data_IF_063803882783
#
_entry.id   IF_063803882783
#
_cell.length_a   1.000
_cell.length_b   1.000
_cell.length_c   1.000
_cell.angle_alpha   90.00
_cell.angle_beta   90.00
_cell.angle_gamma   90.00
#
_symmetry.space_group_name_H-M   'P 1'
#
loop_
_entity.id
_entity.type
_entity.pdbx_description
1 polymer ?
#
# COMPACT_ATOMS: atom_id res chain seq x y z
N UNK A 1 83.39 6.38 -30.73
CA UNK A 1 81.98 6.71 -31.39
C UNK A 1 80.94 5.66 -30.13
N UNK A 2 80.10 5.69 -29.41
CA UNK A 2 79.40 5.60 -28.05
C UNK A 2 77.74 5.47 -28.54
N UNK A 3 77.32 4.70 -29.09
CA UNK A 3 75.76 4.52 -29.46
C UNK A 3 75.13 4.56 -28.55
N UNK A 4 74.02 5.48 -28.34
CA UNK A 4 72.89 5.67 -27.46
C UNK A 4 71.91 5.22 -27.84
N UNK A 5 71.36 4.18 -26.74
CA UNK A 5 70.06 3.43 -27.21
C UNK A 5 68.64 4.19 -26.44
N UNK A 6 68.30 5.03 -27.49
CA UNK A 6 67.13 5.60 -26.73
C UNK A 6 65.93 4.21 -26.70
N UNK A 7 65.82 4.27 -25.06
CA UNK A 7 64.28 2.65 -24.82
C UNK A 7 63.25 3.84 -24.86
N UNK A 8 62.34 3.75 -25.93
CA UNK A 8 60.92 4.19 -25.73
C UNK A 8 59.53 4.03 -24.82
N UNK A 9 59.61 4.12 -24.03
CA UNK A 9 58.42 3.35 -23.24
C UNK A 9 57.33 3.61 -23.27
N UNK A 10 56.42 2.82 -24.35
CA UNK A 10 55.01 2.88 -24.69
C UNK A 10 54.21 2.47 -23.60
N UNK A 11 53.43 3.82 -22.66
CA UNK A 11 52.58 2.95 -21.74
C UNK A 11 51.43 2.85 -22.35
N UNK A 12 50.98 1.83 -22.42
CA UNK A 12 49.17 1.66 -22.99
C UNK A 12 48.19 2.10 -22.10
N UNK A 13 47.67 3.01 -21.44
CA UNK A 13 46.32 3.46 -20.95
C UNK A 13 45.62 2.51 -21.01
N UNK A 14 45.26 1.52 -20.63
CA UNK A 14 43.87 0.56 -20.40
C UNK A 14 42.75 1.60 -19.72
N UNK A 15 42.05 2.03 -20.52
CA UNK A 15 40.61 2.69 -20.48
C UNK A 15 39.73 1.10 -19.61
N UNK A 16 39.55 0.88 -18.66
CA UNK A 16 38.41 0.19 -18.37
C UNK A 16 37.32 0.91 -18.58
N UNK A 17 36.15 0.40 -19.03
CA UNK A 17 34.71 0.76 -18.83
C UNK A 17 34.51 0.69 -17.60
N UNK A 18 34.20 1.99 -16.84
CA UNK A 18 33.20 2.51 -15.55
C UNK A 18 31.89 1.65 -16.21
N UNK A 19 31.38 0.34 -15.89
CA UNK A 19 29.72 0.08 -16.08
C UNK A 19 29.47 1.15 -14.95
N UNK A 20 28.96 1.81 -15.62
CA UNK A 20 27.54 2.52 -14.30
C UNK A 20 26.29 1.58 -14.21
N UNK A 21 26.49 1.20 -13.07
CA UNK A 21 25.32 0.74 -12.43
C UNK A 21 24.25 1.16 -12.58
N UNK A 22 23.09 2.33 -13.44
CA UNK A 22 22.27 2.55 -13.35
C UNK A 22 21.13 2.05 -13.28
N UNK A 23 20.83 2.73 -11.66
CA UNK A 23 19.56 2.07 -10.72
C UNK A 23 18.19 1.99 -11.85
N UNK A 24 18.10 1.01 -12.34
CA UNK A 24 16.94 0.86 -13.17
C UNK A 24 15.57 0.95 -12.35
N UNK A 25 14.77 2.44 -13.04
CA UNK A 25 13.60 2.84 -12.18
C UNK A 25 12.68 1.44 -12.89
N UNK A 26 12.07 1.16 -11.43
CA UNK A 26 11.19 -0.53 -11.91
C UNK A 26 10.32 -0.21 -12.31
N UNK A 27 9.83 0.12 -13.82
CA UNK A 27 8.58 0.26 -14.55
C UNK A 27 7.61 -0.27 -14.30
N UNK A 28 6.58 -0.11 -14.25
CA UNK A 28 5.39 -0.67 -13.54
C UNK A 28 4.77 -1.35 -15.03
N UNK A 29 4.59 -2.77 -14.31
CA UNK A 29 4.07 -3.96 -15.64
C UNK A 29 3.01 -3.45 -16.44
N UNK A 30 2.70 -3.52 -17.38
CA UNK A 30 1.92 -3.72 -18.01
C UNK A 30 1.43 -5.06 -18.25
N UNK A 31 1.41 -5.97 -17.82
CA UNK A 31 0.91 -7.25 -17.46
C UNK A 31 1.56 -7.94 -16.29
N UNK A 32 0.84 -8.67 -15.59
CA UNK A 32 1.30 -8.93 -14.27
C UNK A 32 1.62 -10.57 -14.54
N UNK A 33 2.42 -10.93 -13.44
CA UNK A 33 2.88 -12.86 -13.67
C UNK A 33 1.27 -13.80 -14.02
N UNK A 34 -0.17 -13.14 -13.48
CA UNK A 34 -0.90 -13.99 -13.24
C UNK A 34 -1.83 -13.64 -14.74
N UNK A 35 -1.56 -12.71 -15.69
CA UNK A 35 -2.27 -12.37 -17.05
C UNK A 35 -2.97 -11.21 -17.15
N UNK A 36 -2.87 -10.58 -15.35
CA UNK A 36 -3.91 -9.29 -14.87
C UNK A 36 -3.40 -8.37 -16.30
N UNK A 37 -4.05 -7.22 -16.90
CA UNK A 37 -3.28 -6.23 -17.31
C UNK A 37 -3.84 -4.58 -16.69
N UNK A 38 -2.62 -4.29 -17.10
CA UNK A 38 -2.96 -2.82 -16.27
C UNK A 38 -4.21 -1.89 -16.70
N UNK A 39 -5.02 -1.23 -16.06
CA UNK A 39 -6.25 -0.47 -16.34
C UNK A 39 -5.57 0.95 -16.36
N UNK A 40 -5.81 1.72 -17.44
CA UNK A 40 -5.11 2.79 -17.70
C UNK A 40 -6.15 3.98 -17.16
N UNK A 41 -5.65 5.12 -16.91
CA UNK A 41 -6.57 6.22 -16.59
C UNK A 41 -6.89 6.06 -14.68
N UNK A 42 -6.59 5.17 -13.82
CA UNK A 42 -7.43 4.74 -13.13
C UNK A 42 -7.24 6.09 -12.35
N UNK A 43 -8.31 6.99 -11.98
CA UNK A 43 -8.38 8.63 -11.27
C UNK A 43 -7.62 7.99 -9.62
N UNK A 44 -8.56 7.16 -8.56
CA UNK A 44 -8.53 7.01 -7.32
C UNK A 44 -7.81 5.69 -6.61
N UNK A 45 -7.09 5.29 -7.44
CA UNK A 45 -6.09 4.15 -6.84
C UNK A 45 -4.66 4.42 -8.20
N UNK A 46 -3.31 4.29 -7.61
CA UNK A 46 -2.69 4.75 -8.59
C UNK A 46 -1.82 3.66 -9.49
N UNK A 47 -2.59 2.16 -9.36
CA UNK A 47 -2.55 1.01 -10.39
C UNK A 47 -3.34 0.22 -10.09
N UNK A 48 -3.90 0.02 -10.82
CA UNK A 48 -4.79 -1.49 -10.85
C UNK A 48 -4.79 -2.21 -12.34
N UNK A 49 -4.77 -3.79 -11.56
CA UNK A 49 -4.41 -4.79 -13.00
C UNK A 49 -5.69 -6.00 -13.06
N UNK A 50 -6.25 -5.63 -14.15
CA UNK A 50 -7.33 -6.46 -14.11
C UNK A 50 -7.45 -7.40 -15.05
N UNK A 51 -8.32 -8.78 -14.95
CA UNK A 51 -8.73 -9.77 -15.89
C UNK A 51 -9.20 -9.41 -17.21
N UNK A 52 -8.41 -9.23 -18.53
CA UNK A 52 -9.77 -8.67 -19.41
C UNK A 52 -10.55 -9.32 -20.08
N UNK A 53 -11.45 -8.19 -19.94
CA UNK A 53 -13.06 -9.32 -19.81
C UNK A 53 -14.10 -9.20 -18.75
N UNK A 54 -13.09 -9.13 -17.17
CA UNK A 54 -13.94 -9.22 -16.11
C UNK A 54 -15.00 -8.51 -15.87
N UNK A 55 -16.09 -9.08 -15.23
CA UNK A 55 -17.74 -8.83 -15.26
C UNK A 55 -16.96 -8.59 -13.72
N UNK A 56 -17.67 -7.35 -13.18
CA UNK A 56 -17.94 -7.08 -11.74
C UNK A 56 -19.21 -6.86 -11.04
N UNK A 57 -20.16 -6.53 -12.36
CA UNK A 57 -21.15 -6.47 -12.01
C UNK A 57 -22.07 -7.18 -11.41
N UNK A 58 -21.60 -8.96 -11.61
CA UNK A 58 -22.47 -10.28 -11.24
C UNK A 58 -22.22 -10.35 -9.57
N UNK A 59 -21.60 -9.59 -8.72
CA UNK A 59 -21.03 -9.67 -7.10
C UNK A 59 -22.11 -8.25 -6.22
N UNK A 60 -23.02 -8.80 -5.96
CA UNK A 60 -23.78 -8.30 -4.99
C UNK A 60 -23.10 -8.40 -3.22
N UNK A 61 -22.68 -9.18 -3.00
CA UNK A 61 -21.93 -10.05 -2.13
C UNK A 61 -20.87 -9.87 -1.83
N UNK A 62 -20.25 -9.37 -0.43
CA UNK A 62 -18.62 -9.52 -0.73
C UNK A 62 -18.38 -10.14 0.59
N UNK A 63 -17.49 -10.74 0.77
CA UNK A 63 -16.20 -10.95 1.46
C UNK A 63 -15.25 -10.83 1.85
N UNK A 64 -15.32 -9.89 2.84
CA UNK A 64 -13.97 -8.54 2.77
C UNK A 64 -13.21 -9.84 3.97
N UNK A 65 -12.48 -10.07 3.86
CA UNK A 65 -10.95 -10.55 4.45
C UNK A 65 -10.34 -9.53 5.36
N UNK A 66 -10.12 -9.98 6.47
CA UNK A 66 -9.11 -8.75 7.78
C UNK A 66 -7.84 -8.82 7.16
N UNK A 67 -7.30 -7.46 6.83
CA UNK A 67 -6.19 -6.69 5.96
C UNK A 67 -5.00 -7.51 7.11
N UNK A 68 -3.62 -8.61 5.99
CA UNK A 68 -2.70 -8.04 6.93
C UNK A 68 -2.29 -6.57 6.69
N UNK A 69 -1.76 -6.66 8.49
CA UNK A 69 -0.63 -5.24 7.97
C UNK A 69 0.80 -5.44 8.29
N UNK A 70 1.52 -4.85 7.66
CA UNK A 70 3.29 -5.42 7.52
C UNK A 70 3.43 -3.32 7.62
N UNK A 71 4.62 -3.63 8.36
CA UNK A 71 5.48 -2.12 8.49
C UNK A 71 6.46 -1.98 7.64
N UNK A 72 7.15 -1.23 7.30
CA UNK A 72 8.01 -0.38 6.53
C UNK A 72 9.19 -1.47 6.90
N UNK A 73 10.20 -1.88 5.83
CA UNK A 73 11.24 -2.62 6.66
C UNK A 73 12.05 -1.18 7.23
N UNK A 74 12.59 -2.17 8.15
CA UNK A 74 13.71 -1.72 9.67
C UNK A 74 13.29 -0.44 10.24
N UNK A 75 11.54 -0.10 10.10
CA UNK A 75 10.53 1.16 10.55
C UNK A 75 11.24 1.27 12.32
N UNK A 76 10.85 0.14 12.94
CA UNK A 76 11.37 -0.18 14.38
C UNK A 76 12.47 0.04 15.09
N UNK A 77 13.29 0.24 13.90
CA UNK A 77 15.00 0.59 14.40
C UNK A 77 15.28 1.78 13.99
N UNK A 78 14.84 2.29 13.17
CA UNK A 78 14.82 4.07 13.17
C UNK A 78 14.01 4.80 13.85
N UNK A 79 12.57 4.23 14.25
CA UNK A 79 12.32 4.62 15.38
C UNK A 79 13.14 4.56 16.99
N UNK A 80 13.02 3.55 16.85
CA UNK A 80 14.42 3.14 18.47
C UNK A 80 15.47 3.98 18.01
N UNK A 81 16.21 4.63 17.39
CA UNK A 81 17.51 5.37 17.00
C UNK A 81 17.37 6.38 17.53
N UNK A 82 16.37 6.93 16.63
CA UNK A 82 16.05 8.85 17.00
C UNK A 82 15.36 8.84 18.86
N UNK A 83 14.74 8.01 19.48
CA UNK A 83 14.17 7.98 20.75
C UNK A 83 16.07 7.88 22.00
N UNK A 84 16.17 8.47 22.17
CA UNK A 84 17.46 8.87 23.34
C UNK A 84 17.44 8.21 24.75
N UNK A 85 15.79 8.10 24.78
CA UNK A 85 15.28 7.44 26.05
C UNK A 85 14.92 5.84 26.32
N UNK A 86 15.11 5.03 26.79
CA UNK A 86 14.77 3.79 26.65
C UNK A 86 13.21 3.43 26.58
N UNK A 87 12.74 4.37 27.77
CA UNK A 87 11.45 3.88 28.25
C UNK A 87 10.59 4.74 27.03
N UNK A 88 11.05 5.71 25.78
CA UNK A 88 10.25 6.11 24.24
C UNK A 88 10.41 4.79 23.75
N UNK A 89 10.96 3.66 23.58
CA UNK A 89 11.16 2.56 22.56
C UNK A 89 10.07 2.03 22.09
N UNK A 90 9.55 1.74 21.18
CA UNK A 90 8.82 1.32 20.19
C UNK A 90 9.58 -0.22 20.84
N UNK A 91 7.96 -1.46 21.41
CA UNK A 91 8.10 -2.39 21.71
C UNK A 91 7.42 -3.26 20.26
N UNK A 92 8.12 -4.69 20.23
CA UNK A 92 7.05 -5.54 19.55
C UNK A 92 5.56 -5.96 19.70
N UNK A 93 5.14 -5.36 20.92
CA UNK A 93 3.68 -5.50 21.38
C UNK A 93 3.46 -4.18 20.91
N UNK A 94 4.39 -3.21 21.21
CA UNK A 94 3.37 -1.60 20.29
C UNK A 94 3.01 -2.00 19.11
N UNK A 95 3.69 -2.37 18.36
CA UNK A 95 3.77 -3.34 16.89
C UNK A 95 2.95 -3.65 16.73
N UNK A 96 2.44 -5.16 17.27
CA UNK A 96 1.29 -5.58 17.23
C UNK A 96 0.10 -5.11 17.71
N UNK A 97 -0.13 -4.08 18.45
CA UNK A 97 -0.91 -2.96 18.99
C UNK A 97 -1.88 -2.94 17.70
N UNK A 98 -0.53 -1.79 17.10
CA UNK A 98 -0.36 -0.72 15.79
C UNK A 98 -1.34 -1.33 14.97
N UNK A 99 -0.92 -2.97 14.50
CA UNK A 99 -0.83 -3.35 13.00
C UNK A 99 -3.17 -4.10 13.33
N UNK A 100 -3.23 -4.32 14.36
CA UNK A 100 -4.36 -4.76 14.91
C UNK A 100 -5.59 -3.21 15.05
N UNK A 101 -5.06 -2.17 15.34
CA UNK A 101 -5.71 -1.19 14.96
C UNK A 101 -5.84 -0.64 13.83
N UNK A 102 -4.84 -0.44 13.30
CA UNK A 102 -5.20 -0.48 11.87
C UNK A 102 -5.85 -1.44 10.94
N UNK A 103 -5.61 -2.70 11.10
CA UNK A 103 -6.53 -3.77 10.40
C UNK A 103 -8.12 -3.54 10.96
N UNK A 104 -8.32 -3.17 12.43
CA UNK A 104 -9.69 -2.82 12.51
C UNK A 104 -10.33 -2.08 11.91
N UNK A 105 -9.46 -0.68 12.33
CA UNK A 105 -10.13 0.63 11.53
C UNK A 105 -10.54 0.65 9.82
N UNK A 106 -9.48 -0.45 9.38
CA UNK A 106 -9.81 -0.70 7.87
C UNK A 106 -11.19 -1.36 7.74
N UNK A 107 -10.88 -2.11 8.41
CA UNK A 107 -12.69 -3.47 8.57
C UNK A 107 -13.51 -2.55 8.39
N UNK A 108 -13.41 -1.15 9.45
CA UNK A 108 -14.71 -0.39 9.70
C UNK A 108 -14.80 0.65 8.57
N UNK A 109 -13.95 1.33 7.93
CA UNK A 109 -14.54 1.91 6.96
C UNK A 109 -14.63 1.43 5.78
N UNK A 110 -13.98 0.43 5.32
CA UNK A 110 -14.82 -0.71 3.94
C UNK A 110 -16.30 -0.86 4.30
N UNK A 111 -16.82 -1.47 5.52
CA UNK A 111 -17.32 -2.20 5.91
C UNK A 111 -18.72 -1.02 5.74
N UNK A 112 -18.24 0.67 6.13
CA UNK A 112 -19.44 1.49 5.95
C UNK A 112 -19.47 2.00 4.68
N UNK A 113 -18.40 2.20 3.88
CA UNK A 113 -18.77 2.45 2.83
C UNK A 113 -19.27 1.58 1.78
N UNK A 114 -19.33 0.28 1.69
CA UNK A 114 -19.55 -1.06 0.91
C UNK A 114 -21.02 -1.11 1.63
N UNK A 115 -21.66 -1.29 2.95
CA UNK A 115 -22.61 -1.02 2.83
C UNK A 115 -23.50 -0.04 2.56
N UNK A 116 -23.19 0.93 3.03
CA UNK A 116 -23.55 2.40 2.37
C UNK A 116 -23.83 2.82 0.65
N UNK A 117 -23.11 1.46 0.41
CA UNK A 117 -23.25 1.63 -1.38
C UNK A 117 -24.44 0.26 -1.49
N UNK A 118 -25.08 -0.34 -0.44
CA UNK A 118 -25.80 -1.37 -1.19
C UNK A 118 -25.27 -2.71 -0.74
N UNK A 119 -24.27 -2.78 -0.80
CA UNK A 119 -23.66 -4.10 -0.60
C UNK A 119 -23.66 -4.96 0.50
N UNK A 120 -24.05 -6.47 0.20
CA UNK A 120 -24.40 -7.21 1.50
C UNK A 120 -22.62 -7.80 1.69
N UNK A 121 -22.51 -7.37 3.22
CA UNK A 121 -20.94 -8.40 3.42
C UNK A 121 -21.38 -10.11 3.99
N UNK A 122 -20.40 -10.73 3.59
CA UNK A 122 -20.85 -12.23 3.89
C UNK A 122 -19.65 -13.04 4.07
N UNK A 123 -19.83 -14.13 4.97
CA UNK A 123 -18.68 -14.98 4.70
C UNK A 123 -18.49 -16.25 4.24
N UNK A 124 -19.75 -16.46 3.52
CA UNK A 124 -20.21 -17.19 2.30
C UNK A 124 -19.68 -17.27 0.98
N UNK A 125 -19.44 -18.82 0.44
CA UNK A 125 -18.97 -18.50 -0.99
C UNK A 125 -19.93 -18.53 -1.90
N UNK A 126 -20.28 -18.37 -2.68
CA UNK A 126 -21.25 -18.36 -4.09
C UNK A 126 -20.67 -17.52 -5.31
N UNK A 127 -21.74 -17.85 -6.73
CA UNK A 127 -21.19 -16.77 -7.64
C UNK A 127 -21.43 -15.40 -6.93
N UNK A 128 -22.36 -14.95 -6.53
CA UNK A 128 -22.64 -13.74 -6.56
C UNK A 128 -21.57 -12.62 -5.33
N UNK A 129 -20.55 -13.65 -5.34
CA UNK A 129 -19.76 -12.86 -4.22
C UNK A 129 -18.61 -12.70 -4.46
N UNK A 130 -17.89 -11.43 -4.19
CA UNK A 130 -16.12 -10.77 -4.48
C UNK A 130 -15.85 -11.66 -3.17
N UNK A 131 -14.71 -11.89 -3.15
CA UNK A 131 -13.87 -12.24 -2.11
C UNK A 131 -12.64 -11.05 -2.46
N UNK A 132 -12.55 -10.10 -1.32
CA UNK A 132 -11.82 -9.30 -0.97
C UNK A 132 -10.59 -9.43 -0.14
N UNK A 133 -8.89 -9.50 -0.59
CA UNK A 133 -8.12 -9.69 0.31
C UNK A 133 -7.39 -8.65 0.15
N UNK A 134 -7.30 -7.86 1.25
CA UNK A 134 -6.51 -6.47 1.58
C UNK A 134 -5.13 -6.49 2.13
N UNK A 135 -4.17 -6.24 2.01
CA UNK A 135 -3.01 -5.64 3.27
C UNK A 135 -2.57 -4.28 3.18
N UNK A 136 -2.03 -3.63 3.89
CA UNK A 136 -1.43 -2.74 4.24
C UNK A 136 -0.07 -3.21 4.62
N UNK A 137 1.28 -2.56 3.30
CA UNK A 137 2.10 -2.49 3.60
C UNK A 137 3.00 -1.18 3.64
N UNK A 138 3.98 -1.59 4.19
CA UNK A 138 5.12 0.06 3.78
C UNK A 138 4.28 0.49 4.98
N UNK A 139 3.81 0.28 5.84
CA UNK A 139 2.89 1.04 7.02
C UNK A 139 4.49 1.68 7.83
N UNK A 140 4.07 3.20 7.79
CA UNK A 140 5.06 4.35 8.57
C UNK A 140 4.22 5.07 9.36
N UNK A 141 4.17 5.14 10.52
CA UNK A 141 3.61 6.23 11.96
C UNK A 141 4.79 6.56 12.05
N UNK A 142 4.39 8.00 11.61
CA UNK A 142 6.02 9.11 12.04
C UNK A 142 5.79 9.25 13.69
N UNK A 143 4.64 9.51 14.60
CA UNK A 143 5.04 9.48 15.72
C UNK A 143 3.87 8.73 16.75
N UNK A 144 4.15 6.79 16.58
CA UNK A 144 3.65 6.26 17.62
C UNK A 144 3.27 6.47 19.07
N UNK A 145 1.83 6.26 19.36
CA UNK A 145 1.53 6.51 20.71
C UNK A 145 2.02 5.55 21.41
N UNK A 146 2.64 5.26 22.36
CA UNK A 146 3.60 4.29 23.01
C UNK A 146 3.40 4.63 24.22
N UNK A 147 2.51 3.10 24.83
CA UNK A 147 2.11 3.04 26.10
C UNK A 147 3.80 2.87 27.26
N UNK A 148 4.39 4.30 27.03
CA UNK A 148 5.30 4.72 28.19
C UNK A 148 4.98 4.80 29.71
N UNK A 149 5.68 4.60 30.64
CA UNK A 149 5.32 5.05 32.04
C UNK A 149 5.50 6.84 32.16
N UNK A 150 6.46 7.70 31.17
CA UNK A 150 6.65 8.83 30.66
C UNK A 150 5.09 9.43 30.10
N UNK A 151 4.96 10.95 30.29
CA UNK A 151 3.96 11.86 29.48
C UNK A 151 4.65 12.44 28.32
N UNK A 152 5.61 11.62 27.46
CA UNK A 152 6.46 12.16 26.65
C UNK A 152 5.24 12.45 25.35
N UNK A 153 4.97 13.86 25.44
CA UNK A 153 4.07 14.36 24.14
C UNK A 153 5.31 14.33 22.88
N UNK A 154 4.06 13.42 21.95
CA UNK A 154 5.07 13.88 20.97
C UNK A 154 4.43 14.18 19.82
N UNK A 155 4.88 14.91 18.95
CA UNK A 155 4.58 16.04 17.68
C UNK A 155 4.96 15.64 16.23
N UNK A 156 4.36 15.70 15.51
CA UNK A 156 4.60 15.33 14.34
C UNK A 156 3.89 16.24 13.14
N UNK A 157 4.23 16.52 11.53
CA UNK A 157 3.06 17.15 10.60
C UNK A 157 2.78 16.46 10.19
N UNK A 158 3.13 15.41 10.08
CA UNK A 158 2.43 14.42 9.34
C UNK A 158 2.30 12.72 10.60
N UNK A 159 1.05 12.47 10.28
CA UNK A 159 0.97 10.85 10.72
C UNK A 159 1.53 9.81 10.14
N UNK A 160 1.72 9.68 8.93
CA UNK A 160 2.67 8.70 7.98
C UNK A 160 2.12 8.59 6.62
N UNK A 161 2.87 7.07 6.56
CA UNK A 161 1.78 6.64 5.21
C UNK A 161 1.90 5.44 5.26
N UNK A 162 1.43 4.80 4.26
CA UNK A 162 1.30 3.32 4.38
C UNK A 162 0.54 2.92 2.47
N UNK A 163 0.67 1.69 2.03
CA UNK A 163 0.07 1.33 0.81
C UNK A 163 -0.72 0.42 1.12
N UNK A 164 -2.20 0.57 0.23
CA UNK A 164 -2.77 -0.38 -0.24
C UNK A 164 -2.12 -1.53 -1.19
N UNK A 165 -2.19 -2.78 -0.60
CA UNK A 165 -2.55 -4.23 -1.71
C UNK A 165 -3.64 -4.65 -1.72
N UNK A 166 -4.27 -4.54 -3.15
CA UNK A 166 -5.46 -5.44 -2.89
C UNK A 166 -5.76 -6.40 -3.63
N UNK A 167 -6.45 -7.75 -3.49
CA UNK A 167 -6.61 -8.55 -4.47
C UNK A 167 -8.35 -8.98 -4.42
N UNK A 168 -8.89 -9.20 -5.82
CA UNK A 168 -10.41 -9.29 -6.01
C UNK A 168 -10.54 -10.93 -6.33
N UNK A 169 -11.19 -11.55 -6.33
CA UNK A 169 -11.26 -13.20 -6.55
C UNK A 169 -12.59 -13.33 -6.73
N UNK A 170 -13.24 -14.09 -7.84
CA UNK A 170 -14.29 -14.91 -7.65
C UNK A 170 -14.60 -15.91 -6.05
N UNK A 171 -15.24 -16.18 -5.20
CA UNK A 171 -15.53 -16.27 -4.30
C UNK A 171 -15.42 -18.04 -4.34
N UNK A 172 -16.36 -18.40 -5.45
CA UNK A 172 -16.64 -20.19 -5.71
C UNK A 172 -15.50 -20.73 -6.63
N UNK A 173 -14.93 -19.86 -7.25
CA UNK A 173 -13.75 -20.56 -8.32
C UNK A 173 -12.43 -20.09 -8.25
N UNK A 174 -12.06 -18.73 -6.81
CA UNK A 174 -10.76 -18.20 -6.87
C UNK A 174 -10.16 -18.23 -7.83
N UNK A 175 -10.61 -17.57 -8.77
CA UNK A 175 -9.88 -16.68 -9.84
C UNK A 175 -9.52 -15.47 -9.61
N UNK A 176 -8.95 -14.83 -9.67
CA UNK A 176 -8.28 -13.64 -9.67
C UNK A 176 -8.48 -12.76 -11.09
N UNK A 177 -9.47 -11.87 -10.51
CA UNK A 177 -9.72 -10.76 -11.59
C UNK A 177 -9.31 -9.73 -11.31
N UNK A 178 -9.02 -9.20 -10.38
CA UNK A 178 -8.32 -7.70 -10.30
C UNK A 178 -6.71 -7.56 -8.90
N UNK A 179 -6.27 -6.82 -9.27
CA UNK A 179 -5.31 -6.14 -7.99
C UNK A 179 -4.96 -4.63 -8.26
N UNK A 180 -5.08 -4.20 -7.10
CA UNK A 180 -4.90 -3.22 -6.61
C UNK A 180 -3.64 -3.15 -5.88
N UNK A 181 -2.80 -1.62 -6.06
CA UNK A 181 -1.73 -1.24 -5.66
C UNK A 181 -1.95 0.42 -5.68
N UNK A 182 -1.95 0.97 -4.32
CA UNK A 182 -1.71 2.78 -3.97
C UNK A 182 -1.47 2.67 -2.73
N UNK A 183 -0.14 3.50 -2.86
CA UNK A 183 0.84 4.25 -1.53
C UNK A 183 0.34 5.35 -1.08
N UNK A 184 -0.18 5.61 -0.39
CA UNK A 184 -0.63 7.09 0.31
C UNK A 184 -0.18 7.23 1.60
N UNK A 185 -0.14 9.20 1.39
CA UNK A 185 0.71 9.41 3.07
C UNK A 185 -0.38 10.40 3.80
N UNK A 186 -0.15 10.73 4.68
CA UNK A 186 -0.94 11.55 5.66
C UNK A 186 -0.62 13.26 4.98
N UNK A 187 -1.42 14.61 5.11
CA UNK A 187 -0.79 15.42 4.36
C UNK A 187 -0.16 15.77 5.38
N UNK A 188 1.29 16.57 4.64
CA UNK A 188 1.54 17.82 6.15
C UNK A 188 0.89 19.05 5.68
N UNK A 189 0.47 19.40 7.07
CA UNK A 189 -0.08 20.58 7.48
C UNK A 189 1.03 21.71 7.49
N UNK A 190 2.30 21.31 7.76
CA UNK A 190 3.66 22.01 8.00
C UNK A 190 3.34 22.66 9.48
N UNK A 191 2.73 22.58 9.78
CA UNK A 191 2.09 22.58 11.56
C UNK A 191 2.54 21.43 12.28
N UNK A 192 3.27 21.42 12.97
CA UNK A 192 3.75 20.01 14.71
C UNK A 192 2.17 20.42 15.32
N UNK A 193 1.76 19.21 15.11
CA UNK A 193 0.15 18.65 15.61
C UNK A 193 1.14 17.77 16.73
N UNK A 194 0.32 17.68 17.70
CA UNK A 194 0.19 16.75 18.97
C UNK A 194 -0.12 15.27 18.51
N UNK A 195 0.45 14.55 18.23
CA UNK A 195 0.35 13.25 17.75
C UNK A 195 -0.06 11.98 18.95
N UNK A 196 -1.39 11.38 19.07
CA UNK A 196 -2.30 10.76 19.69
C UNK A 196 -2.54 9.19 19.05
N UNK A 197 -3.08 8.72 19.48
CA UNK A 197 -3.84 7.21 19.03
C UNK A 197 -5.45 8.07 18.49
N UNK A 198 -5.67 8.75 19.02
CA UNK A 198 -7.05 9.73 18.36
C UNK A 198 -6.48 10.31 16.90
N UNK A 199 -5.13 10.97 16.67
CA UNK A 199 -4.93 11.80 15.77
C UNK A 199 -4.64 10.87 14.52
N UNK A 200 -3.69 10.02 14.91
CA UNK A 200 -3.19 8.79 14.41
C UNK A 200 -4.41 8.44 13.23
N UNK A 201 -5.55 7.70 14.23
CA UNK A 201 -6.48 7.25 14.14
C UNK A 201 -7.23 7.67 12.72
N UNK A 202 -7.61 9.28 13.19
CA UNK A 202 -7.89 10.37 12.10
C UNK A 202 -7.76 10.23 10.83
N UNK A 203 -6.43 10.58 10.91
CA UNK A 203 -4.82 10.27 10.01
C UNK A 203 -5.47 9.01 8.78
N UNK A 204 -5.29 8.12 9.75
CA UNK A 204 -5.34 6.70 9.22
C UNK A 204 -6.60 6.77 8.01
N UNK A 205 -8.20 6.54 8.64
CA UNK A 205 -9.35 6.70 8.35
C UNK A 205 -9.39 7.86 7.17
N UNK A 206 -8.59 8.91 6.89
CA UNK A 206 -8.58 9.63 6.07
C UNK A 206 -7.86 9.17 4.93
N UNK A 207 -6.76 8.74 4.95
CA UNK A 207 -6.27 7.36 4.08
C UNK A 207 -7.05 6.55 3.45
N UNK A 208 -7.48 5.83 4.38
CA UNK A 208 -8.12 4.50 3.86
C UNK A 208 -9.37 4.98 2.88
N UNK A 209 -10.08 6.04 3.10
CA UNK A 209 -11.70 6.04 3.10
C UNK A 209 -11.65 6.16 1.66
N UNK A 210 -10.73 6.98 0.63
CA UNK A 210 -10.44 7.12 -1.16
C UNK A 210 -10.95 5.61 -1.43
N UNK A 211 -9.37 4.06 -0.68
CA UNK A 211 -9.45 3.69 -1.41
C UNK A 211 -11.13 2.52 -1.05
N UNK A 212 -11.23 2.68 -0.01
CA UNK A 212 -13.36 2.01 0.22
C UNK A 212 -13.96 2.58 -0.66
N UNK A 213 -13.98 4.10 -1.09
CA UNK A 213 -15.08 4.57 -2.49
C UNK A 213 -14.32 3.89 -3.66
N UNK A 214 -13.32 4.21 -3.49
CA UNK A 214 -12.56 3.48 -5.15
C UNK A 214 -13.30 2.15 -5.88
N UNK A 215 -12.99 1.14 -4.72
CA UNK A 215 -13.81 -0.01 -4.55
C UNK A 215 -15.31 -0.45 -4.93
N UNK A 216 -15.72 0.57 -4.39
CA UNK A 216 -17.37 1.04 -4.23
C UNK A 216 -17.57 1.21 -5.84
N UNK A 217 -17.08 2.27 -6.14
CA UNK A 217 -17.36 3.21 -7.09
C UNK A 217 -17.12 2.05 -8.68
N UNK A 218 -15.57 1.09 -8.65
CA UNK A 218 -15.42 0.57 -9.38
C UNK A 218 -16.72 -0.80 -9.64
N UNK A 219 -16.56 -1.17 -8.48
CA UNK A 219 -18.59 -1.97 -8.59
C UNK A 219 -19.98 -1.65 -8.96
N UNK A 220 -19.82 -0.69 -8.89
CA UNK A 220 -20.86 0.76 -9.19
C UNK A 220 -21.23 0.53 -11.06
N UNK A 221 -19.67 1.47 -11.42
CA UNK A 221 -19.39 1.16 -12.52
C UNK A 221 -19.72 0.00 -13.46
N UNK A 222 -19.35 -1.23 -12.95
CA UNK A 222 -19.55 -2.16 -14.08
C UNK A 222 -21.08 -2.48 -13.70
N UNK A 223 -21.90 -2.44 -12.60
CA UNK A 223 -23.45 -2.51 -12.80
C UNK A 223 -24.00 -1.84 -13.74
N UNK A 224 -23.55 -0.42 -13.97
CA UNK A 224 -23.93 0.44 -14.57
C UNK A 224 -23.48 0.53 -16.53
N UNK A 225 -22.24 -0.35 -16.70
CA UNK A 225 -21.87 -0.42 -17.80
C UNK A 225 -22.45 -1.87 -18.77
N UNK A 226 -22.84 -2.70 -17.10
CA UNK A 226 -23.44 -4.14 -18.17
C UNK A 226 -25.25 -3.82 -18.23
N UNK A 227 -25.92 -3.13 -17.51
CA UNK A 227 -26.99 -2.41 -17.78
C UNK A 227 -27.19 -1.36 -19.00
N UNK A 228 -26.62 -0.68 -19.51
CA UNK A 228 -26.71 -0.35 -20.33
C UNK A 228 -26.53 -1.45 -21.99
N UNK A 229 -25.66 -2.42 -21.67
CA UNK A 229 -25.35 -3.20 -22.91
C UNK A 229 -26.64 -4.29 -22.80
N UNK A 230 -27.48 -4.12 -21.71
CA UNK A 230 -29.26 -4.84 -21.83
C UNK A 230 -30.50 -3.99 -22.93
N UNK A 231 -30.29 -2.53 -23.06
CA UNK A 231 -30.92 -2.26 -23.90
C UNK A 231 -30.81 -1.65 -25.01
#
# INVERSE_FOLDING_TARGET
MKKLLTVVLLITLVATPIASFAKKKSEIPQTTVEGLVLVPDTKDIAFVWAEPGADLSQYDRIHLVDPEVAFKKNWQKNQNRSSADRLNKVTSRDMERIKKDVAALFMEVFTEELTNGGYTLTEERAEDVLLVTPAIIDLYVTAPDIQSSSRNNSYSTTAGSMTLYMKLYDSETGDLLAKALDPTSDRDNGMMQWSTSTSNRAAARRMMKPWAEALRGGLDESRRVTSQDKE
#
